data_IF_505331902600
#
_entry.id   IF_505331902600
#
_cell.length_a   1.000
_cell.length_b   1.000
_cell.length_c   1.000
_cell.angle_alpha   90.00
_cell.angle_beta   90.00
_cell.angle_gamma   90.00
#
_symmetry.space_group_name_H-M   'P 1'
#
loop_
_entity.id
_entity.type
_entity.pdbx_description
1 polymer ?
#
# COMPACT_ATOMS: atom_id res chain seq x y z
N UNK A 1 5.92 4.89 10.74
CA UNK A 1 5.25 4.12 11.66
C UNK A 1 4.28 4.27 12.53
N UNK A 2 3.10 3.71 12.36
CA UNK A 2 2.53 3.90 13.43
C UNK A 2 1.79 4.00 14.64
N UNK A 3 2.53 3.38 15.08
CA UNK A 3 2.93 3.01 16.71
C UNK A 3 3.79 4.29 17.12
N UNK A 4 2.80 5.13 18.32
CA UNK A 4 3.79 6.43 18.47
C UNK A 4 3.31 6.34 19.89
N UNK A 5 3.91 6.69 20.65
CA UNK A 5 3.90 6.54 22.18
C UNK A 5 2.66 8.00 22.74
N UNK A 6 2.83 9.13 21.92
CA UNK A 6 1.97 10.43 21.70
C UNK A 6 0.96 10.17 20.79
N UNK A 7 0.40 9.41 20.14
CA UNK A 7 -0.47 8.63 19.42
C UNK A 7 -2.11 8.56 20.37
N UNK A 8 -2.93 9.32 19.32
CA UNK A 8 -4.37 9.32 19.75
C UNK A 8 -4.86 8.35 20.17
N UNK A 9 -4.72 7.36 19.70
CA UNK A 9 -6.14 6.27 19.45
C UNK A 9 -5.79 5.15 20.20
N UNK A 10 -6.23 4.10 21.18
CA UNK A 10 -5.73 2.94 22.11
C UNK A 10 -6.23 2.18 21.52
N UNK A 11 -5.61 1.35 21.35
CA UNK A 11 -5.80 -0.10 20.07
C UNK A 11 -6.83 -0.77 21.36
N UNK A 12 -8.03 -1.53 20.61
CA UNK A 12 -8.96 -2.61 21.58
C UNK A 12 -8.87 -4.00 20.83
N UNK A 13 -8.58 -4.99 21.92
CA UNK A 13 -8.48 -5.89 21.70
C UNK A 13 -9.79 -7.12 22.27
N UNK A 14 -9.89 -7.92 22.00
CA UNK A 14 -10.69 -8.99 22.59
C UNK A 14 -10.44 -9.01 24.48
N UNK A 15 -9.06 -8.86 24.58
CA UNK A 15 -8.76 -8.80 26.17
C UNK A 15 -8.90 -7.69 26.72
N UNK A 16 -9.60 -7.01 26.08
CA UNK A 16 -9.93 -5.10 26.35
C UNK A 16 -9.07 -4.05 25.67
N UNK A 17 -8.72 -3.24 25.95
CA UNK A 17 -7.65 -1.49 25.81
C UNK A 17 -5.83 -1.83 25.98
N UNK A 18 -5.41 -1.82 25.51
CA UNK A 18 -3.74 -2.12 25.28
C UNK A 18 -3.53 -0.71 25.57
N UNK A 19 -3.19 -0.62 26.80
CA UNK A 19 -2.45 0.73 27.51
C UNK A 19 -1.26 0.86 27.14
N UNK A 20 -0.64 0.10 26.61
CA UNK A 20 0.94 0.10 26.33
C UNK A 20 1.49 1.04 24.78
N UNK A 21 0.17 0.67 23.88
CA UNK A 21 0.90 1.26 22.71
C UNK A 21 -0.89 2.25 22.16
N UNK A 22 -0.06 3.15 21.19
CA UNK A 22 -0.46 4.23 20.59
C UNK A 22 -0.55 4.17 19.47
N UNK A 23 -2.22 4.16 18.24
CA UNK A 23 -1.77 4.65 17.00
C UNK A 23 -1.59 5.89 16.64
N UNK A 24 -0.65 6.54 16.36
CA UNK A 24 -1.12 8.15 15.66
C UNK A 24 -2.03 8.01 14.31
N UNK A 25 -2.15 8.68 13.88
CA UNK A 25 -3.13 9.21 12.85
C UNK A 25 -1.81 9.42 11.57
N UNK A 26 -2.69 9.18 10.39
CA UNK A 26 -1.62 8.66 9.18
C UNK A 26 -1.27 10.32 8.30
N UNK A 27 -0.05 10.66 8.72
CA UNK A 27 0.60 11.73 8.18
C UNK A 27 0.60 11.81 6.02
N UNK A 28 0.85 12.66 5.89
CA UNK A 28 0.89 13.21 4.46
C UNK A 28 1.70 12.51 3.89
N UNK A 29 3.09 12.88 4.47
CA UNK A 29 4.34 11.80 4.17
C UNK A 29 4.12 10.31 3.86
N UNK A 30 3.62 9.77 4.99
CA UNK A 30 3.48 7.98 4.82
C UNK A 30 2.14 7.24 3.93
N UNK A 31 1.63 8.40 3.35
CA UNK A 31 1.00 7.87 1.62
C UNK A 31 1.90 7.50 0.84
N UNK A 32 3.16 8.11 0.84
CA UNK A 32 4.41 8.06 -0.49
C UNK A 32 5.06 6.86 0.04
N UNK A 33 4.74 5.62 0.90
CA UNK A 33 5.59 4.43 0.98
C UNK A 33 4.40 3.80 0.83
N UNK A 34 5.06 2.45 0.85
CA UNK A 34 4.58 1.17 1.03
C UNK A 34 4.84 0.81 1.89
N UNK A 35 4.72 -0.02 3.01
CA UNK A 35 5.17 -0.99 4.08
C UNK A 35 4.60 -2.20 3.89
N UNK A 36 5.76 -2.90 3.77
CA UNK A 36 5.32 -4.91 3.96
C UNK A 36 5.87 -5.49 4.57
N UNK A 37 5.17 -6.28 5.57
CA UNK A 37 5.23 -7.15 6.50
C UNK A 37 5.30 -8.48 5.85
N UNK A 38 6.36 -9.00 6.14
CA UNK A 38 6.12 -10.80 5.99
C UNK A 38 6.59 -11.35 7.21
N UNK A 39 6.05 -12.22 7.08
CA UNK A 39 6.40 -13.38 8.19
C UNK A 39 7.09 -14.41 7.62
N UNK A 40 8.05 -15.16 8.39
CA UNK A 40 9.51 -16.24 7.38
C UNK A 40 10.10 -16.70 8.81
N UNK A 41 9.98 -18.06 8.69
CA UNK A 41 11.56 -18.70 9.88
C UNK A 41 11.05 -17.94 11.23
N UNK A 42 9.50 -18.06 11.66
CA UNK A 42 9.52 -17.65 12.97
C UNK A 42 9.87 -15.99 13.59
N UNK A 43 10.07 -15.07 12.23
CA UNK A 43 10.39 -13.72 12.00
C UNK A 43 9.71 -12.67 11.51
N UNK A 44 9.15 -11.65 11.70
CA UNK A 44 8.89 -10.75 10.91
C UNK A 44 9.89 -9.92 10.05
N UNK A 45 9.81 -9.66 8.71
CA UNK A 45 10.56 -9.15 8.28
C UNK A 45 9.87 -7.78 7.79
N UNK A 46 10.72 -6.86 8.11
CA UNK A 46 9.34 -5.28 7.54
C UNK A 46 10.18 -4.42 6.85
N UNK A 47 9.97 -4.35 5.29
CA UNK A 47 10.20 -3.67 4.45
C UNK A 47 9.44 -2.30 4.04
N UNK A 48 10.05 -1.30 3.99
CA UNK A 48 9.40 -0.04 3.06
C UNK A 48 10.00 0.69 2.34
N UNK A 49 9.36 0.55 1.12
CA UNK A 49 9.28 0.70 -0.01
C UNK A 49 9.14 2.28 -0.70
N UNK A 50 8.85 2.83 -1.12
CA UNK A 50 8.69 4.49 -2.13
C UNK A 50 7.57 3.45 -2.87
N UNK A 51 6.85 4.53 -3.13
CA UNK A 51 5.29 3.75 -3.68
C UNK A 51 5.99 3.94 -5.21
N UNK A 52 5.22 3.31 -6.34
CA UNK A 52 5.45 3.15 -7.89
C UNK A 52 5.30 4.36 -8.27
N UNK A 53 5.78 5.24 -9.35
CA UNK A 53 5.40 6.09 -10.13
C UNK A 53 3.36 5.86 -10.63
N UNK A 54 2.89 6.56 -10.37
CA UNK A 54 1.88 6.30 -11.65
C UNK A 54 2.14 6.40 -13.29
N UNK A 55 1.65 5.77 -13.76
CA UNK A 55 1.85 5.96 -15.18
C UNK A 55 1.12 7.07 -15.62
N UNK A 56 1.33 8.28 -15.95
CA UNK A 56 0.90 9.66 -16.55
C UNK A 56 -0.06 9.00 -17.80
N UNK A 57 -1.36 8.42 -16.64
CA UNK A 57 -2.52 8.32 -18.00
C UNK A 57 -3.03 8.82 -18.79
N UNK A 58 -2.67 10.35 -18.66
CA UNK A 58 -3.25 11.60 -20.06
C UNK A 58 -2.22 11.24 -21.33
N UNK A 59 -2.96 10.83 -22.53
CA UNK A 59 -3.01 10.43 -23.66
C UNK A 59 -2.64 8.80 -23.66
N UNK A 60 -3.48 8.11 -22.46
CA UNK A 60 -3.25 6.49 -22.67
C UNK A 60 -4.60 5.99 -22.59
N UNK A 61 -5.60 6.29 -23.72
CA UNK A 61 -6.60 6.00 -23.76
C UNK A 61 -6.81 4.38 -24.08
N UNK A 62 -7.97 3.69 -23.17
CA UNK A 62 -8.08 2.52 -23.30
C UNK A 62 -8.59 2.20 -24.99
N UNK A 63 -9.00 3.22 -25.64
CA UNK A 63 -9.29 3.02 -26.86
C UNK A 63 -8.35 3.20 -27.75
N UNK A 64 -6.83 3.37 -27.81
CA UNK A 64 -6.14 3.36 -28.50
C UNK A 64 -5.40 2.49 -29.28
N UNK A 65 -5.93 1.10 -28.51
CA UNK A 65 -5.25 -0.19 -29.12
C UNK A 65 -6.49 -1.12 -29.58
N UNK A 66 -8.11 -0.42 -29.49
CA UNK A 66 -8.95 -1.47 -29.23
C UNK A 66 -9.14 -1.85 -30.46
N UNK A 67 -8.84 -1.50 -32.43
CA UNK A 67 -8.83 -2.19 -33.12
C UNK A 67 -8.16 -3.19 -32.83
N UNK A 68 -7.13 -3.39 -32.67
CA UNK A 68 -6.06 -4.55 -32.74
C UNK A 68 -6.44 -5.71 -31.30
N UNK A 69 -7.01 -4.62 -30.27
CA UNK A 69 -7.72 -5.60 -29.17
C UNK A 69 -8.81 -6.92 -29.90
N UNK A 70 -9.48 -6.12 -30.71
CA UNK A 70 -10.86 -6.70 -31.46
C UNK A 70 -10.49 -7.48 -32.47
N UNK A 71 -9.59 -7.17 -33.04
CA UNK A 71 -8.58 -8.58 -33.75
C UNK A 71 -7.41 -9.45 -33.27
N UNK A 72 -7.83 -9.08 -32.22
CA UNK A 72 -7.04 -10.38 -31.47
C UNK A 72 -5.04 -10.13 -31.93
N UNK A 73 -5.16 -8.77 -32.06
CA UNK A 73 -3.21 -8.75 -32.89
C UNK A 73 -2.55 -8.14 -31.77
N UNK A 74 -3.02 -8.14 -30.47
CA UNK A 74 -2.06 -7.42 -28.93
C UNK A 74 -2.03 -8.86 -28.48
N UNK A 75 -2.02 -10.53 -28.94
CA UNK A 75 -1.81 -11.67 -27.99
C UNK A 75 -0.53 -12.28 -28.81
N UNK A 76 -0.52 -11.66 -30.43
CA UNK A 76 0.52 -12.14 -31.12
C UNK A 76 1.75 -11.65 -31.21
N UNK A 77 2.14 -10.81 -30.15
CA UNK A 77 3.52 -10.12 -29.99
C UNK A 77 4.51 -11.13 -29.31
#
# INVERSE_FOLDING_TARGET
>A
MVIDPQGKCLPQTRRGAKEEWRFRSELAEDKNHKLTIQYSQGSFITEVKSLRMQPCINGIYFEKNWPDFLKGDIYTQ
#
